data_IF_828301001307
#
_entry.id   IF_828301001307
#
_cell.length_a   1.000
_cell.length_b   1.000
_cell.length_c   1.000
_cell.angle_alpha   90.00
_cell.angle_beta   90.00
_cell.angle_gamma   90.00
#
_symmetry.space_group_name_H-M   'P 1'
#
loop_
_entity.id
_entity.type
_entity.pdbx_description
1 polymer ?
#
# COMPACT_ATOMS: atom_id res chain seq x y z
N UNK A 1 -19.14 -24.90 -3.26
CA UNK A 1 -18.05 -24.10 -2.45
C UNK A 1 -16.93 -24.03 -3.56
N UNK A 2 -17.52 -21.64 -3.92
CA UNK A 2 -16.83 -20.90 -4.92
C UNK A 2 -15.98 -20.33 -3.80
N UNK A 3 -14.32 -21.12 -3.60
CA UNK A 3 -13.46 -20.02 -3.01
C UNK A 3 -13.11 -19.00 -4.05
N UNK A 4 -13.84 -17.53 -3.17
CA UNK A 4 -13.79 -16.42 -3.61
C UNK A 4 -12.23 -15.70 -3.13
N UNK A 5 -11.93 -15.42 -4.63
CA UNK A 5 -10.34 -14.65 -5.00
C UNK A 5 -10.24 -13.57 -4.01
N UNK A 6 -8.90 -13.91 -3.00
CA UNK A 6 -8.67 -13.26 -1.69
C UNK A 6 -8.25 -11.26 -2.50
N UNK A 7 -7.58 -11.69 -3.06
CA UNK A 7 -6.96 -10.01 -3.62
C UNK A 7 -6.97 -10.02 -5.63
N UNK A 8 -7.53 -8.77 -5.93
CA UNK A 8 -7.51 -8.29 -6.88
C UNK A 8 -6.93 -7.43 -7.79
N UNK A 9 -6.03 -7.14 -7.84
CA UNK A 9 -5.20 -5.70 -8.47
C UNK A 9 -5.68 -6.20 -10.29
N UNK A 10 -7.73 -6.58 -10.52
CA UNK A 10 -8.02 -7.41 -11.13
C UNK A 10 -8.16 -7.30 -12.67
N UNK A 11 -7.49 -8.22 -13.66
CA UNK A 11 -7.98 -8.37 -14.59
C UNK A 11 -6.78 -7.79 -15.57
N UNK A 12 -6.29 -9.13 -16.05
CA UNK A 12 -5.32 -9.03 -17.36
C UNK A 12 -5.80 -7.90 -18.59
N UNK A 13 -5.14 -6.72 -18.56
CA UNK A 13 -5.03 -6.73 -19.88
C UNK A 13 -3.28 -6.35 -20.14
N UNK A 14 -2.62 -7.06 -21.03
CA UNK A 14 -1.64 -6.90 -21.41
C UNK A 14 -1.50 -5.26 -21.88
N UNK A 15 -0.82 -4.50 -20.97
CA UNK A 15 0.01 -3.32 -21.32
C UNK A 15 1.27 -3.46 -22.05
N UNK A 16 1.48 -3.26 -22.90
CA UNK A 16 2.96 -3.44 -23.87
C UNK A 16 3.49 -2.76 -22.75
N UNK A 17 4.68 -3.51 -21.81
CA UNK A 17 5.90 -2.96 -21.03
C UNK A 17 5.34 -2.84 -19.42
N UNK A 18 5.54 -3.84 -18.77
CA UNK A 18 5.84 -4.06 -16.97
C UNK A 18 4.55 -4.95 -16.46
N UNK A 19 4.62 -5.36 -15.71
CA UNK A 19 3.93 -5.97 -14.96
C UNK A 19 3.57 -5.10 -13.23
N UNK A 20 3.21 -3.47 -13.65
CA UNK A 20 3.40 -2.45 -12.04
C UNK A 20 1.12 -2.91 -11.95
N UNK A 21 1.28 -2.77 -10.82
CA UNK A 21 -0.76 -2.71 -10.80
C UNK A 21 -1.21 -1.22 -11.06
N UNK A 22 -2.53 -1.47 -11.26
CA UNK A 22 -3.20 -0.56 -12.02
C UNK A 22 -3.30 0.79 -10.62
N UNK A 23 -3.55 1.78 -10.61
CA UNK A 23 -3.62 3.31 -10.10
C UNK A 23 -4.80 2.50 -9.86
N UNK A 24 -5.35 3.01 -8.06
CA UNK A 24 -6.44 2.94 -7.06
C UNK A 24 -6.45 4.72 -6.42
N UNK A 25 -7.37 5.38 -6.57
CA UNK A 25 -7.85 6.23 -5.77
C UNK A 25 -7.88 6.05 -5.01
N UNK A 26 -8.07 7.06 -3.72
CA UNK A 26 -8.80 6.78 -2.41
C UNK A 26 -9.85 6.61 -2.23
N UNK A 27 -10.80 7.25 -3.42
CA UNK A 27 -12.48 6.83 -3.21
C UNK A 27 -13.20 5.61 -3.71
N UNK A 28 -11.81 5.09 -4.51
CA UNK A 28 -12.24 3.74 -4.96
C UNK A 28 -11.53 2.44 -4.33
N UNK A 29 -10.75 3.14 -3.40
CA UNK A 29 -10.12 2.46 -2.54
C UNK A 29 -11.13 1.08 -1.50
N UNK A 30 -10.90 0.07 -1.21
CA UNK A 30 -12.00 -0.76 -0.70
C UNK A 30 -11.62 -1.76 0.43
N UNK A 31 -12.25 -2.09 1.69
CA UNK A 31 -11.63 -2.54 2.40
C UNK A 31 -10.79 -4.36 1.67
N UNK A 32 -11.43 -4.45 0.69
CA UNK A 32 -10.93 -5.98 0.10
C UNK A 32 -9.71 -5.46 -0.57
N UNK A 33 -9.30 -4.69 -0.91
CA UNK A 33 -7.79 -4.40 -1.85
C UNK A 33 -6.81 -4.26 -0.77
N UNK A 34 -6.97 -4.09 0.18
CA UNK A 34 -5.86 -3.77 1.58
C UNK A 34 -5.56 -5.68 1.65
N UNK A 35 -3.74 -5.73 1.63
CA UNK A 35 -4.06 -7.15 1.95
C UNK A 35 -3.90 -6.93 3.71
N UNK A 36 -4.23 -8.42 3.76
CA UNK A 36 -4.47 -8.44 5.51
C UNK A 36 -2.89 -8.82 6.07
N UNK A 37 -3.16 -8.72 7.60
CA UNK A 37 -2.34 -8.78 8.58
C UNK A 37 -1.52 -10.45 8.12
N UNK A 38 -0.39 -10.49 7.63
CA UNK A 38 0.30 -11.96 7.29
C UNK A 38 0.35 -12.31 5.58
N UNK A 39 0.19 -11.09 5.04
CA UNK A 39 0.23 -10.85 3.78
C UNK A 39 1.90 -11.11 3.20
N UNK A 40 2.41 -11.90 2.59
CA UNK A 40 3.80 -11.60 2.05
C UNK A 40 4.26 -10.59 1.44
N UNK A 41 5.63 -10.06 1.63
CA UNK A 41 5.98 -8.93 1.06
C UNK A 41 5.91 -7.84 0.14
N UNK A 42 6.23 -9.68 -0.92
CA UNK A 42 5.39 -9.20 -2.24
C UNK A 42 4.31 -8.39 -2.43
N UNK A 43 3.01 -9.25 -1.97
CA UNK A 43 1.61 -8.76 -1.63
C UNK A 43 1.51 -7.39 -1.20
N UNK A 44 2.02 -6.92 -0.40
CA UNK A 44 2.54 -5.43 0.25
C UNK A 44 2.90 -4.86 -0.47
N UNK A 45 4.04 -4.80 -1.37
CA UNK A 45 4.67 -4.13 -2.30
C UNK A 45 4.09 -4.15 -3.66
N UNK A 46 3.51 -5.17 -3.92
CA UNK A 46 2.71 -4.35 -5.04
C UNK A 46 1.43 -3.91 -4.92
N UNK A 47 0.74 -3.78 -3.60
CA UNK A 47 -0.57 -2.98 -2.98
C UNK A 47 0.15 -1.45 -3.39
N UNK A 48 1.57 -1.47 -2.57
CA UNK A 48 2.14 0.14 -2.49
C UNK A 48 1.97 0.77 -3.88
N UNK A 49 2.25 0.17 -4.75
CA UNK A 49 2.08 0.48 -6.59
C UNK A 49 1.56 0.79 -6.90
N UNK A 50 -0.28 0.89 -6.50
CA UNK A 50 -1.35 1.26 -6.28
C UNK A 50 -1.57 2.71 -6.81
N UNK A 51 -0.53 3.60 -5.71
CA UNK A 51 -0.75 4.81 -5.33
C UNK A 51 0.67 5.26 -5.88
N UNK A 52 0.65 6.57 -6.16
CA UNK A 52 1.95 7.51 -6.48
C UNK A 52 1.90 8.20 -5.34
N UNK A 53 3.24 7.71 -4.91
CA UNK A 53 3.52 8.62 -3.34
C UNK A 53 4.23 10.24 -3.94
N UNK A 54 4.85 10.06 -4.86
CA UNK A 54 5.44 11.17 -5.58
C UNK A 54 4.49 12.01 -5.64
N UNK A 55 3.29 12.13 -6.78
CA UNK A 55 2.65 13.30 -6.78
C UNK A 55 1.95 13.63 -5.27
N UNK A 56 1.84 12.91 -4.09
CA UNK A 56 1.39 13.85 -2.95
C UNK A 56 2.55 13.94 -2.29
N UNK A 57 3.89 13.73 -2.39
CA UNK A 57 5.07 14.33 -1.69
C UNK A 57 5.35 15.89 -2.49
N UNK A 58 4.92 16.05 -3.55
CA UNK A 58 4.80 17.19 -4.45
C UNK A 58 6.29 17.31 -4.74
N UNK A 59 7.62 16.20 -4.35
CA UNK A 59 8.13 16.48 -5.07
C UNK A 59 9.18 14.94 -5.49
N UNK A 60 10.10 14.73 -6.01
CA UNK A 60 11.09 13.52 -6.28
C UNK A 60 12.29 13.25 -5.11
N UNK A 61 12.17 14.43 -4.27
CA UNK A 61 13.28 14.02 -2.98
C UNK A 61 13.10 13.23 -2.07
N UNK A 62 14.40 12.06 -2.51
CA UNK A 62 14.14 10.84 -1.37
C UNK A 62 14.27 11.20 0.16
N UNK A 63 14.07 12.32 0.51
CA UNK A 63 14.08 12.80 2.08
C UNK A 63 12.44 13.77 1.99
N UNK A 64 11.74 13.43 1.65
CA UNK A 64 10.09 13.89 2.19
C UNK A 64 9.98 13.36 3.10
N UNK A 65 9.55 13.91 4.57
CA UNK A 65 9.41 13.36 5.38
C UNK A 65 8.01 12.96 5.50
N UNK A 66 8.03 11.21 5.23
CA UNK A 66 7.08 10.83 5.45
C UNK A 66 6.93 10.17 6.97
N UNK A 67 5.28 10.78 7.41
CA UNK A 67 4.72 10.99 8.89
C UNK A 67 5.13 9.33 8.95
N UNK A 68 5.48 9.09 10.42
CA UNK A 68 5.48 7.47 11.14
C UNK A 68 3.93 6.92 10.80
N UNK A 69 3.95 5.66 10.92
CA UNK A 69 2.69 5.03 10.88
C UNK A 69 1.52 5.58 11.93
N UNK A 70 2.50 6.03 13.23
CA UNK A 70 1.14 6.45 14.39
C UNK A 70 1.13 8.30 14.31
N UNK A 71 1.82 8.85 13.44
CA UNK A 71 1.63 10.60 12.69
C UNK A 71 0.28 10.32 11.76
N UNK A 72 0.52 9.18 10.82
CA UNK A 72 -0.33 8.96 9.27
C UNK A 72 -2.01 9.58 10.11
N UNK A 73 -2.53 10.12 9.59
CA UNK A 73 -3.75 10.50 9.72
C UNK A 73 -4.97 10.60 8.52
N UNK A 74 -4.28 10.39 7.77
CA UNK A 74 -5.29 10.43 6.25
C UNK A 74 -4.87 8.98 5.42
N UNK A 75 -5.77 8.60 4.31
CA UNK A 75 -5.31 7.36 3.84
C UNK A 75 -4.18 7.75 2.71
N UNK A 76 -4.12 9.14 2.68
CA UNK A 76 -3.09 9.29 1.39
C UNK A 76 -1.64 9.65 1.95
N UNK A 77 -1.41 9.99 3.14
CA UNK A 77 -0.13 9.57 4.24
C UNK A 77 -0.04 8.42 4.36
N UNK A 78 -1.01 7.60 4.90
CA UNK A 78 -0.32 6.11 4.82
C UNK A 78 -0.14 5.49 3.81
N UNK A 79 -0.95 5.33 2.55
CA UNK A 79 -0.25 4.94 1.95
C UNK A 79 1.06 5.49 0.85
N UNK A 80 1.18 7.03 1.04
CA UNK A 80 2.54 7.24 0.45
C UNK A 80 3.52 6.46 1.89
N UNK A 81 3.53 6.43 2.46
CA UNK A 81 3.92 5.60 3.61
C UNK A 81 4.44 4.20 3.39
N UNK A 82 3.53 3.02 3.17
CA UNK A 82 4.33 2.48 2.27
C UNK A 82 4.99 2.17 1.17
N UNK A 83 4.02 3.45 0.13
CA UNK A 83 4.91 3.33 -1.29
C UNK A 83 6.63 3.37 -1.18
N UNK A 84 6.95 4.55 0.11
CA UNK A 84 8.17 4.81 0.77
C UNK A 84 8.86 3.61 0.88
N UNK A 85 8.51 2.94 2.04
CA UNK A 85 8.97 1.43 2.41
C UNK A 85 9.13 0.73 1.08
N UNK A 86 8.22 0.92 0.85
CA UNK A 86 8.73 -0.22 -0.62
C UNK A 86 10.01 0.32 -1.44
N UNK A 87 9.86 1.67 -1.58
CA UNK A 87 11.49 1.86 -2.32
C UNK A 87 12.86 2.15 -1.43
N UNK A 88 12.62 2.32 -0.03
CA UNK A 88 13.30 2.45 0.82
C UNK A 88 13.85 0.56 0.49
N UNK A 89 13.30 -0.54 0.87
CA UNK A 89 13.83 -1.95 0.88
C UNK A 89 14.08 -2.14 -0.64
N UNK A 90 13.58 -1.66 -1.70
CA UNK A 90 14.50 -1.79 -3.36
C UNK A 90 15.62 -1.51 -3.22
N UNK A 91 16.28 -0.27 -2.43
CA UNK A 91 17.19 0.64 -2.48
C UNK A 91 17.99 -0.37 -1.83
N UNK A 92 17.90 -0.71 -0.66
CA UNK A 92 18.69 -1.99 0.35
C UNK A 92 18.86 -3.35 -0.66
N UNK A 93 18.45 -3.69 -1.21
CA UNK A 93 18.29 -4.94 -1.88
C UNK A 93 18.03 -5.76 -1.35
N UNK A 94 17.55 -5.79 -0.25
CA UNK A 94 16.88 -6.98 1.30
C UNK A 94 15.27 -7.07 1.02
N UNK A 95 14.95 -7.86 1.52
CA UNK A 95 13.25 -7.19 2.52
C UNK A 95 13.25 -7.51 3.32
N UNK A 96 12.10 -6.84 3.83
CA UNK A 96 11.80 -6.61 5.27
C UNK A 96 11.91 -7.57 6.41
N UNK A 97 12.75 -7.55 7.69
CA UNK A 97 12.88 -8.15 8.47
C UNK A 97 11.69 -7.87 9.60
N UNK A 98 11.41 -9.29 10.45
CA UNK A 98 10.16 -9.55 10.78
C UNK A 98 9.47 -8.08 11.47
N UNK A 99 10.35 -7.87 12.62
CA UNK A 99 10.04 -6.33 13.15
C UNK A 99 9.46 -5.18 11.78
N UNK A 100 9.75 -5.13 10.75
CA UNK A 100 9.43 -4.31 10.07
C UNK A 100 8.33 -4.83 8.96
N UNK A 101 7.81 -6.16 9.07
CA UNK A 101 6.68 -6.69 8.47
C UNK A 101 5.67 -6.30 9.38
N UNK A 102 5.85 -6.50 11.17
CA UNK A 102 4.52 -5.93 11.78
C UNK A 102 4.27 -4.61 11.91
N UNK A 103 5.26 -3.20 11.68
CA UNK A 103 4.91 -2.15 11.66
C UNK A 103 3.77 -2.05 10.14
N UNK A 104 4.50 -2.65 8.95
CA UNK A 104 3.86 -2.71 8.18
C UNK A 104 2.32 -3.15 7.82
N UNK A 105 2.11 -4.27 8.93
CA UNK A 105 1.03 -5.28 9.28
C UNK A 105 0.00 -4.05 9.62
N UNK A 106 0.65 -2.92 10.92
CA UNK A 106 -0.08 -1.83 11.75
C UNK A 106 -0.09 -0.75 11.00
N UNK A 107 0.10 -0.38 9.65
CA UNK A 107 0.09 0.58 8.62
C UNK A 107 -1.09 0.09 8.02
N UNK A 108 -1.45 -1.41 7.55
CA UNK A 108 -2.13 -1.66 6.34
C UNK A 108 -3.68 -1.90 7.44
N UNK A 109 -3.40 -2.34 8.71
CA UNK A 109 -4.77 -2.41 9.58
C UNK A 109 -5.44 -1.09 9.76
N UNK A 110 -3.99 0.02 10.09
CA UNK A 110 -4.90 1.23 10.14
C UNK A 110 -5.61 2.17 8.97
N UNK A 111 -5.71 1.87 7.71
CA UNK A 111 -5.69 1.74 6.26
C UNK A 111 -7.17 1.31 6.31
N UNK A 112 -7.19 -0.15 7.54
CA UNK A 112 -8.64 -0.64 6.99
C UNK A 112 -9.55 0.02 8.03
N UNK A 113 -8.97 0.34 9.13
CA UNK A 113 -9.60 0.63 10.24
C UNK A 113 -10.80 2.35 9.91
N UNK A 114 -9.63 3.16 8.84
CA UNK A 114 -10.26 4.39 8.44
C UNK A 114 -11.41 4.15 7.54
N UNK A 115 -11.40 3.44 6.28
CA UNK A 115 -12.11 3.00 5.38
C UNK A 115 -13.29 2.70 6.30
N UNK A 116 -13.65 1.26 7.44
CA UNK A 116 -14.10 1.17 8.07
C UNK A 116 -15.12 2.58 8.67
N UNK A 117 -14.51 3.19 8.82
CA UNK A 117 -14.85 4.09 9.74
C UNK A 117 -15.45 5.47 8.99
N UNK A 118 -15.10 5.68 7.44
CA UNK A 118 -15.44 6.81 6.53
C UNK A 118 -17.33 5.81 5.87
N UNK A 119 -16.69 5.06 6.23
CA UNK A 119 -17.88 4.15 5.23
C UNK A 119 -19.34 4.35 5.76
N UNK A 120 -19.34 4.11 7.63
CA UNK A 120 -19.97 4.29 8.23
C UNK A 120 -20.55 5.77 8.56
N UNK A 121 -19.78 7.44 7.98
CA UNK A 121 -20.38 8.82 8.41
C UNK A 121 -21.20 8.70 6.82
#
# INVERSE_FOLDING_TARGET
MKLGRKYPWRTKKKAKGGLLPEYISNSDLRIEDIPLKGAPWHEIALFSLTFDGYSRAGSFNRCTPVPDVMQCRTLSEMRARLFFEHRRWILKKKQPCRETMEYLYDLLEKMRDKLARDERA
#
